data_IF_894242142395
#
_entry.id   IF_894242142395
#
_cell.length_a   1.000
_cell.length_b   1.000
_cell.length_c   1.000
_cell.angle_alpha   90.00
_cell.angle_beta   90.00
_cell.angle_gamma   90.00
#
_symmetry.space_group_name_H-M   'P 1'
#
loop_
_entity.id
_entity.type
_entity.pdbx_description
1 polymer ?
#
# COMPACT_ATOMS: atom_id res chain seq x y z
N UNK A 1 -12.55 -1.94 -18.72
CA UNK A 1 -11.63 -1.42 -19.63
C UNK A 1 -10.53 -0.10 -18.75
N UNK A 2 -10.56 0.56 -18.04
CA UNK A 2 -9.29 1.19 -16.93
C UNK A 2 -8.47 0.44 -17.03
N UNK A 3 -8.82 -0.65 -15.75
CA UNK A 3 -7.51 -1.06 -15.33
C UNK A 3 -6.91 -1.97 -16.12
N UNK A 4 -7.42 -2.57 -17.10
CA UNK A 4 -6.59 -3.15 -18.42
C UNK A 4 -5.32 -2.53 -18.32
N UNK A 5 -5.38 -1.24 -18.65
CA UNK A 5 -4.23 -0.44 -19.07
C UNK A 5 -3.74 0.88 -18.13
N UNK A 6 -4.11 0.36 -16.44
CA UNK A 6 -3.76 1.54 -15.58
C UNK A 6 -3.89 0.63 -14.29
N UNK A 7 -2.91 0.36 -13.68
CA UNK A 7 -3.18 -0.68 -12.68
C UNK A 7 -2.64 -0.01 -11.16
N UNK A 8 -3.48 -0.28 -10.13
CA UNK A 8 -4.11 0.24 -9.12
C UNK A 8 -4.68 -0.63 -8.19
N UNK A 9 -3.98 -0.85 -7.26
CA UNK A 9 -4.61 -1.68 -6.01
C UNK A 9 -4.22 -1.23 -4.81
N UNK A 10 -4.73 -1.85 -4.06
CA UNK A 10 -4.78 -1.69 -2.28
C UNK A 10 -4.67 -3.48 -1.94
N UNK A 11 -3.08 -3.25 -0.76
CA UNK A 11 -3.30 -4.36 -0.99
C UNK A 11 -2.28 -4.38 0.96
N UNK A 12 -3.38 -4.84 1.99
CA UNK A 12 -2.64 -5.44 3.46
C UNK A 12 -2.36 -3.90 3.89
N UNK A 13 -1.21 -3.94 4.55
CA UNK A 13 -1.16 -2.62 5.63
C UNK A 13 0.52 -2.41 5.66
N UNK A 14 1.30 -1.45 5.96
CA UNK A 14 2.64 -0.86 6.73
C UNK A 14 2.72 -1.61 8.24
N UNK A 15 3.63 -1.70 8.51
CA UNK A 15 4.41 -1.89 10.32
C UNK A 15 3.47 -1.16 10.90
N UNK A 16 3.05 0.20 10.23
CA UNK A 16 2.15 0.75 11.78
C UNK A 16 0.90 1.01 11.61
N UNK A 17 0.15 -0.06 10.15
CA UNK A 17 -0.76 -0.18 10.28
C UNK A 17 -1.46 0.82 8.82
N UNK A 18 -0.89 1.86 8.26
CA UNK A 18 -1.50 2.33 6.93
C UNK A 18 -1.48 1.25 6.16
N UNK A 19 -2.72 1.81 5.28
CA UNK A 19 -3.28 0.77 3.84
C UNK A 19 -1.90 0.70 2.84
N UNK A 20 -1.34 -0.07 2.38
CA UNK A 20 -0.63 -0.21 1.03
C UNK A 20 -1.75 0.27 -0.10
N UNK A 21 -1.10 1.48 -0.88
CA UNK A 21 -1.64 1.81 -2.27
C UNK A 21 -0.63 1.72 -3.33
N UNK A 22 -0.39 0.72 -4.13
CA UNK A 22 -0.02 0.46 -5.11
C UNK A 22 -0.41 1.07 -6.61
N UNK A 23 0.44 1.45 -7.38
CA UNK A 23 0.13 2.22 -8.69
C UNK A 23 1.17 1.49 -9.36
N UNK A 24 1.21 1.07 -10.84
CA UNK A 24 2.01 0.84 -11.42
C UNK A 24 2.19 2.21 -12.73
N UNK A 25 2.83 2.59 -12.76
CA UNK A 25 2.64 4.34 -13.69
C UNK A 25 3.07 3.73 -15.11
N UNK A 26 4.34 3.22 -15.03
CA UNK A 26 4.49 1.98 -16.22
C UNK A 26 3.60 1.26 -17.06
N UNK A 27 2.17 1.34 -16.44
CA UNK A 27 1.24 0.51 -17.25
C UNK A 27 0.44 1.44 -18.02
N UNK A 28 0.66 3.02 -17.68
CA UNK A 28 -0.60 3.56 -18.06
C UNK A 28 -0.29 3.72 -19.82
N UNK A 29 -1.31 3.62 -20.55
CA UNK A 29 -0.70 3.73 -21.94
C UNK A 29 -1.90 4.51 -22.40
N UNK A 30 -1.17 5.75 -22.23
CA UNK A 30 -2.12 7.28 -23.03
C UNK A 30 -2.52 7.08 -24.43
N UNK A 31 -1.64 6.55 -25.30
CA UNK A 31 -2.31 6.62 -26.58
C UNK A 31 -3.54 5.39 -26.66
N UNK A 32 -3.09 3.94 -26.44
CA UNK A 32 -4.48 3.25 -26.03
C UNK A 32 -5.79 3.33 -25.39
N UNK A 33 -5.83 4.15 -24.15
CA UNK A 33 -6.46 4.85 -23.03
C UNK A 33 -7.20 5.59 -24.29
N UNK A 34 -6.91 6.69 -25.29
CA UNK A 34 -7.59 7.27 -26.19
C UNK A 34 -8.15 6.52 -26.98
N UNK A 35 -7.61 5.48 -27.51
CA UNK A 35 -7.92 4.80 -28.66
C UNK A 35 -9.41 3.92 -28.29
N UNK A 36 -9.48 3.78 -27.10
CA UNK A 36 -10.49 2.97 -26.22
C UNK A 36 -11.70 3.81 -25.67
N UNK A 37 -11.55 5.47 -26.27
CA UNK A 37 -12.63 6.12 -25.98
C UNK A 37 -12.30 6.74 -24.56
N UNK A 38 -11.41 6.43 -23.77
CA UNK A 38 -10.52 6.93 -22.21
C UNK A 38 -10.26 8.28 -22.63
N UNK A 39 -10.67 9.60 -22.21
CA UNK A 39 -10.47 11.05 -21.58
C UNK A 39 -9.52 11.00 -20.40
N UNK A 40 -9.11 11.84 -20.93
CA UNK A 40 -8.07 12.79 -19.70
C UNK A 40 -9.04 12.95 -18.28
N UNK A 41 -9.92 13.36 -18.95
CA UNK A 41 -11.27 13.72 -17.78
C UNK A 41 -11.74 12.35 -17.03
N UNK A 42 -12.04 11.77 -18.08
CA UNK A 42 -12.29 10.12 -17.67
C UNK A 42 -11.50 9.43 -16.73
N UNK A 43 -9.74 9.61 -16.91
CA UNK A 43 -8.43 9.11 -16.42
C UNK A 43 -8.41 9.48 -15.00
N UNK A 44 -8.85 11.05 -14.73
CA UNK A 44 -9.12 12.03 -13.43
C UNK A 44 -9.81 11.61 -12.72
N UNK A 45 -11.14 11.32 -13.11
CA UNK A 45 -12.90 10.70 -12.42
C UNK A 45 -11.95 9.48 -11.69
N UNK A 46 -11.62 8.69 -12.42
CA UNK A 46 -11.18 7.64 -11.96
C UNK A 46 -9.73 7.40 -10.60
N UNK A 47 -9.11 8.35 -11.19
CA UNK A 47 -8.11 8.59 -9.59
C UNK A 47 -8.76 9.39 -8.66
N UNK A 48 -10.12 10.14 -9.32
CA UNK A 48 -10.95 10.87 -7.60
C UNK A 48 -11.25 9.41 -7.07
N UNK A 49 -11.92 8.71 -7.70
CA UNK A 49 -12.50 6.90 -7.26
C UNK A 49 -11.55 6.30 -6.53
N UNK A 50 -10.72 6.08 -7.02
CA UNK A 50 -9.64 5.07 -6.03
C UNK A 50 -9.03 6.13 -4.77
N UNK A 51 -8.85 7.41 -4.73
CA UNK A 51 -8.79 7.80 -3.82
C UNK A 51 -9.54 8.04 -2.69
N UNK A 52 -10.81 8.47 -3.32
CA UNK A 52 -11.87 8.33 -2.26
C UNK A 52 -12.59 6.80 -1.67
N UNK A 53 -12.06 5.70 -2.80
CA UNK A 53 -12.51 4.24 -2.15
C UNK A 53 -11.30 4.13 -0.75
N UNK A 54 -9.91 4.95 -1.36
CA UNK A 54 -9.30 3.92 -0.26
C UNK A 54 -9.15 5.21 1.15
N UNK A 55 -9.88 6.15 1.11
CA UNK A 55 -9.92 7.13 2.70
C UNK A 55 -10.86 6.53 2.97
N UNK A 56 -12.16 5.81 2.32
CA UNK A 56 -13.45 5.13 3.04
C UNK A 56 -13.15 4.14 3.12
N UNK A 57 -12.78 3.10 2.48
CA UNK A 57 -12.83 1.49 2.98
C UNK A 57 -10.79 1.22 3.68
N UNK A 58 -10.18 1.35 2.90
CA UNK A 58 -9.37 1.08 3.42
C UNK A 58 -8.45 2.08 4.65
N UNK A 59 -8.66 3.31 4.94
CA UNK A 59 -8.23 4.39 5.50
C UNK A 59 -8.93 4.36 6.34
N UNK A 60 -9.65 3.40 6.92
CA UNK A 60 -10.90 3.75 7.75
C UNK A 60 -10.57 3.65 9.55
N UNK A 61 -9.35 2.92 9.72
CA UNK A 61 -8.74 3.25 10.82
C UNK A 61 -7.77 3.98 10.61
N UNK A 62 -7.35 5.12 11.73
CA UNK A 62 -6.10 5.92 12.03
C UNK A 62 -5.05 5.27 12.91
N UNK A 63 -3.87 4.90 12.03
CA UNK A 63 -2.79 4.51 13.15
C UNK A 63 -2.46 5.35 14.04
N UNK A 64 -1.96 4.03 15.28
CA UNK A 64 -1.11 5.05 16.29
C UNK A 64 -0.14 5.69 16.38
N UNK A 65 0.71 6.03 15.26
CA UNK A 65 1.80 6.99 15.07
C UNK A 65 1.53 8.44 14.60
N UNK A 66 2.56 8.69 15.46
CA UNK A 66 2.50 10.36 15.96
C UNK A 66 2.35 11.19 15.08
N UNK A 67 2.58 11.16 13.49
CA UNK A 67 2.03 11.58 12.52
C UNK A 67 0.72 11.38 12.29
N UNK A 68 0.10 10.44 12.39
CA UNK A 68 -1.32 10.86 12.04
C UNK A 68 -2.01 10.94 13.23
N UNK A 69 -1.56 11.02 14.62
CA UNK A 69 -2.19 11.12 15.97
C UNK A 69 -2.33 13.00 15.75
N UNK A 70 -1.33 13.66 15.34
CA UNK A 70 -0.96 14.69 15.35
C UNK A 70 -1.52 15.57 14.38
N UNK A 71 -2.32 15.02 13.60
CA UNK A 71 -2.95 15.71 12.51
C UNK A 71 -4.48 15.18 12.25
N UNK A 72 -4.56 13.91 13.20
CA UNK A 72 -6.33 13.46 12.86
C UNK A 72 -6.57 12.73 11.83
N UNK A 73 -5.45 12.67 10.72
CA UNK A 73 -5.91 12.40 9.24
C UNK A 73 -5.63 10.92 9.58
N UNK A 74 -5.92 9.50 8.71
CA UNK A 74 -5.90 8.58 8.27
C UNK A 74 -4.67 8.91 7.04
N UNK A 75 -3.63 8.14 7.05
CA UNK A 75 -2.84 8.21 5.82
C UNK A 75 -2.18 6.78 5.37
N UNK A 76 -1.64 6.52 4.40
CA UNK A 76 -1.61 5.62 3.31
C UNK A 76 -0.22 5.11 3.15
N UNK A 77 0.45 4.66 2.88
CA UNK A 77 1.85 4.05 2.14
C UNK A 77 1.76 3.66 0.85
N UNK A 78 2.22 4.73 0.02
CA UNK A 78 2.13 4.45 -1.84
C UNK A 78 3.30 4.53 -2.37
N UNK A 79 3.26 3.44 -2.98
CA UNK A 79 4.04 2.62 -4.00
C UNK A 79 3.86 3.03 -5.60
N UNK A 80 4.81 3.88 -6.09
CA UNK A 80 4.53 4.16 -7.47
C UNK A 80 5.62 3.49 -8.03
N UNK A 81 5.00 2.37 -8.67
CA UNK A 81 6.12 1.21 -9.69
C UNK A 81 6.27 2.15 -11.29
N UNK A 82 7.14 2.51 -11.21
CA UNK A 82 8.13 3.30 -12.49
C UNK A 82 8.50 2.01 -13.57
N UNK A 83 8.55 0.99 -13.10
CA UNK A 83 9.17 -0.40 -14.47
C UNK A 83 8.45 0.05 -15.56
N UNK A 84 9.29 -0.09 -16.54
CA UNK A 84 8.76 0.27 -17.86
C UNK A 84 8.56 1.10 -18.63
N UNK A 85 8.16 2.33 -17.72
CA UNK A 85 7.67 3.71 -18.07
C UNK A 85 9.46 4.07 -18.97
N UNK A 86 8.68 4.70 -20.45
CA UNK A 86 9.18 5.13 -21.46
C UNK A 86 10.02 6.66 -21.34
N UNK A 87 10.71 7.23 -21.65
CA UNK A 87 10.91 8.96 -21.68
C UNK A 87 9.91 9.37 -22.69
N UNK A 88 9.54 9.10 -23.26
CA UNK A 88 8.56 10.05 -24.21
C UNK A 88 7.28 9.72 -23.55
N UNK A 89 6.66 8.56 -22.75
CA UNK A 89 5.48 8.29 -21.83
C UNK A 89 5.56 9.98 -20.69
N UNK A 90 6.89 10.50 -20.28
CA UNK A 90 6.65 11.35 -19.71
C UNK A 90 6.58 12.81 -20.33
N UNK A 91 5.63 12.53 -21.47
CA UNK A 91 5.71 14.04 -22.16
C UNK A 91 4.30 14.75 -21.54
N UNK A 92 3.72 15.81 -22.45
CA UNK A 92 2.82 16.59 -21.87
C UNK A 92 1.97 16.57 -21.53
N UNK A 93 0.95 15.65 -21.56
CA UNK A 93 -0.11 14.53 -21.52
C UNK A 93 0.02 14.36 -19.45
N UNK A 94 0.88 13.16 -19.43
CA UNK A 94 1.38 12.70 -18.45
C UNK A 94 1.68 13.78 -17.10
N UNK A 95 2.34 14.90 -17.96
CA UNK A 95 2.40 16.43 -16.62
C UNK A 95 1.31 16.94 -16.65
N UNK A 96 0.44 17.07 -17.73
CA UNK A 96 -1.25 17.69 -17.15
C UNK A 96 -1.90 16.74 -16.47
N UNK A 97 -1.78 15.33 -16.46
CA UNK A 97 -2.49 14.55 -15.87
C UNK A 97 -1.97 14.28 -14.08
N UNK A 98 -0.78 14.71 -14.00
CA UNK A 98 -0.05 14.86 -13.00
C UNK A 98 -0.07 15.62 -11.84
N UNK A 99 -0.36 17.03 -12.30
CA UNK A 99 -0.52 18.44 -12.16
C UNK A 99 -2.06 18.18 -11.91
N UNK A 100 -2.95 18.05 -12.56
CA UNK A 100 -4.33 17.43 -11.94
C UNK A 100 -4.33 17.05 -10.71
N UNK A 101 -4.07 15.71 -10.48
CA UNK A 101 -3.82 15.05 -9.36
C UNK A 101 -2.96 15.50 -8.72
N UNK A 102 -1.76 16.10 -8.13
CA UNK A 102 -1.31 16.90 -7.37
C UNK A 102 -2.21 18.54 -7.12
N UNK A 103 -2.63 18.74 -7.75
CA UNK A 103 -3.20 19.69 -7.15
C UNK A 103 -4.80 19.36 -6.62
N UNK A 104 -5.12 18.63 -7.15
CA UNK A 104 -6.55 17.65 -6.54
C UNK A 104 -6.07 17.05 -5.00
N UNK A 105 -4.96 16.64 -4.73
CA UNK A 105 -4.16 16.12 -3.86
C UNK A 105 -3.93 17.55 -2.30
N UNK A 106 -3.05 18.53 -2.96
CA UNK A 106 -2.94 19.38 -2.20
C UNK A 106 -4.15 20.05 -1.75
N UNK A 107 -5.24 19.88 -2.55
CA UNK A 107 -6.81 21.17 -1.73
C UNK A 107 -7.40 20.44 -1.12
N UNK A 108 -7.59 19.32 -1.69
CA UNK A 108 -8.59 17.79 -1.42
C UNK A 108 -8.42 17.10 -0.70
N UNK A 109 -7.57 16.57 -0.51
CA UNK A 109 -6.60 15.71 0.30
C UNK A 109 -5.62 16.28 0.97
N UNK A 110 -5.02 17.06 2.14
CA UNK A 110 -4.44 17.43 2.78
C UNK A 110 -3.97 16.25 3.23
N UNK A 111 -2.20 16.01 3.66
CA UNK A 111 -1.50 15.15 4.37
C UNK A 111 -2.31 13.42 4.51
N UNK A 112 -2.74 13.20 3.24
CA UNK A 112 -3.03 11.73 3.54
C UNK A 112 -2.03 10.39 2.97
N UNK A 113 -0.55 10.80 2.92
CA UNK A 113 0.24 9.83 2.67
C UNK A 113 1.34 10.20 3.70
N UNK A 114 1.75 8.58 4.27
CA UNK A 114 2.63 8.61 5.38
C UNK A 114 4.01 8.67 4.70
N UNK A 115 4.46 7.79 3.50
CA UNK A 115 5.46 7.33 2.71
C UNK A 115 4.89 7.36 1.16
N UNK A 116 5.82 8.31 0.42
CA UNK A 116 5.64 8.01 -1.14
C UNK A 116 7.42 7.16 -1.07
N UNK A 117 6.92 6.06 -2.35
CA UNK A 117 8.15 5.10 -2.41
C UNK A 117 7.66 5.32 -4.43
N UNK A 118 8.57 6.02 -5.01
CA UNK A 118 8.77 5.74 -6.51
C UNK A 118 9.92 4.74 -6.96
N UNK A 119 9.26 3.56 -7.16
CA UNK A 119 10.45 2.06 -7.04
C UNK A 119 10.69 2.32 -8.72
N UNK A 120 11.68 1.28 -8.72
CA UNK A 120 12.17 0.46 -9.82
C UNK A 120 12.40 1.71 -11.45
N UNK A 121 12.98 3.06 -10.71
CA UNK A 121 12.64 4.08 -11.31
C UNK A 121 13.98 3.52 -12.29
N UNK A 122 13.64 3.93 -14.12
CA UNK A 122 14.72 4.21 -14.75
C UNK A 122 16.04 5.07 -14.43
N UNK A 123 17.06 5.39 -15.32
CA UNK A 123 18.63 5.83 -14.64
C UNK A 123 17.99 7.34 -15.05
N UNK A 124 17.10 7.71 -16.17
CA UNK A 124 17.00 8.98 -16.84
C UNK A 124 15.94 9.99 -15.63
N UNK A 125 14.79 8.78 -14.75
CA UNK A 125 13.59 8.96 -13.90
C UNK A 125 13.93 10.68 -13.25
N UNK A 126 15.81 11.04 -13.10
CA UNK A 126 15.90 12.01 -11.89
C UNK A 126 15.71 13.22 -13.26
N UNK A 127 15.98 13.64 -14.35
CA UNK A 127 15.47 14.53 -14.87
C UNK A 127 14.27 14.90 -14.94
N UNK A 128 13.41 13.63 -15.13
CA UNK A 128 12.05 14.09 -15.24
C UNK A 128 11.24 14.35 -14.02
N UNK A 129 11.54 14.21 -13.00
CA UNK A 129 11.57 14.30 -11.26
C UNK A 129 12.07 15.75 -10.93
N UNK A 130 12.92 16.37 -11.86
CA UNK A 130 13.36 17.78 -11.99
C UNK A 130 11.90 18.60 -12.25
N UNK A 131 11.08 18.42 -12.71
CA UNK A 131 10.03 19.07 -13.31
C UNK A 131 8.52 18.54 -12.81
N UNK A 132 8.76 17.35 -12.16
CA UNK A 132 7.30 16.89 -11.09
C UNK A 132 7.70 17.57 -9.75
N UNK A 133 9.01 17.63 -9.15
CA UNK A 133 9.54 18.32 -7.57
C UNK A 133 8.78 19.13 -7.46
N UNK A 134 8.66 20.63 -8.76
CA UNK A 134 8.10 22.13 -8.35
C UNK A 134 6.44 21.96 -7.76
N UNK A 135 5.74 20.52 -8.73
CA UNK A 135 4.32 20.26 -8.87
C UNK A 135 3.90 20.40 -7.21
N UNK A 136 4.85 19.65 -6.19
CA UNK A 136 4.77 18.78 -4.72
C UNK A 136 4.97 20.21 -3.82
N UNK A 137 3.86 20.13 -2.90
CA UNK A 137 4.51 20.96 -1.88
C UNK A 137 5.75 20.02 -1.22
N UNK A 138 6.44 20.97 -0.07
CA UNK A 138 7.18 20.44 0.92
C UNK A 138 6.78 19.39 1.45
N UNK A 139 6.04 19.09 2.82
CA UNK A 139 5.10 17.91 3.22
C UNK A 139 5.36 16.69 2.26
N UNK A 140 5.19 16.87 0.97
CA UNK A 140 4.91 16.02 0.11
C UNK A 140 6.56 15.36 -0.85
N UNK A 141 7.09 16.40 -0.83
CA UNK A 141 8.59 15.61 -1.19
C UNK A 141 9.34 15.42 0.03
N UNK A 142 8.91 15.89 0.88
CA UNK A 142 10.36 15.30 2.42
C UNK A 142 9.89 13.94 2.93
N UNK A 143 8.69 13.39 2.13
CA UNK A 143 8.34 12.00 2.66
C UNK A 143 8.24 11.05 1.20
N UNK A 144 8.94 11.67 0.22
CA UNK A 144 9.02 11.04 -1.49
C UNK A 144 9.86 10.65 -1.60
N UNK A 145 9.90 8.73 -1.56
CA UNK A 145 11.59 8.38 -1.68
C UNK A 145 11.69 7.96 -3.28
N UNK A 146 12.97 8.33 -4.27
CA UNK A 146 12.90 7.72 -5.64
C UNK A 146 13.97 6.57 -5.42
N UNK A 147 13.72 5.31 -6.19
CA UNK A 147 14.28 4.31 -5.52
C UNK A 147 14.55 3.67 -6.94
N UNK A 148 15.85 3.15 -7.38
CA UNK A 148 16.42 2.37 -7.99
C UNK A 148 15.77 0.73 -8.43
N UNK A 149 16.29 -0.24 -8.62
CA UNK A 149 14.79 -1.40 -8.77
C UNK A 149 16.30 -2.01 -7.86
N UNK A 150 17.22 -2.07 -7.54
CA UNK A 150 18.23 -2.60 -6.47
C UNK A 150 18.45 -2.01 -4.66
N UNK A 151 17.63 -0.76 -5.16
CA UNK A 151 17.04 -0.14 -3.59
C UNK A 151 15.58 -0.25 -3.32
N UNK A 152 14.76 -0.90 -3.99
CA UNK A 152 13.35 -0.81 -3.74
C UNK A 152 13.46 -1.97 -2.68
N UNK A 153 13.36 -3.48 -2.83
CA UNK A 153 12.91 -4.21 -2.16
C UNK A 153 14.18 -4.20 -0.56
N UNK A 154 15.31 -3.58 -0.38
CA UNK A 154 15.75 -3.25 0.81
C UNK A 154 15.15 -1.98 1.75
N UNK A 155 14.93 -0.71 0.93
CA UNK A 155 13.95 0.34 1.04
C UNK A 155 12.75 -0.01 2.04
N UNK A 156 11.46 -0.48 0.90
CA UNK A 156 10.77 -1.12 1.44
C UNK A 156 10.23 -1.84 2.80
N UNK A 157 10.90 -3.04 2.75
CA UNK A 157 11.09 -3.85 4.20
C UNK A 157 11.64 -3.21 5.42
N UNK A 158 11.91 -2.06 5.22
CA UNK A 158 12.26 -1.06 6.38
C UNK A 158 10.57 -0.86 7.50
N UNK A 159 9.71 -0.73 5.89
CA UNK A 159 8.32 -0.11 6.55
C UNK A 159 7.43 -1.11 6.26
N UNK A 160 7.63 -2.22 5.64
CA UNK A 160 6.48 -2.79 5.13
C UNK A 160 7.21 -4.19 5.88
N UNK A 161 6.27 -5.17 6.27
CA UNK A 161 6.43 -6.51 6.67
C UNK A 161 6.46 -7.30 5.51
N UNK A 162 7.44 -8.31 5.65
CA UNK A 162 7.86 -9.35 4.09
C UNK A 162 6.31 -10.00 3.57
N UNK A 163 5.74 -10.39 4.64
CA UNK A 163 4.23 -11.23 4.52
C UNK A 163 2.95 -10.59 3.56
N UNK A 164 3.59 -9.05 4.36
CA UNK A 164 2.42 -7.79 3.70
C UNK A 164 2.96 -7.16 2.44
N UNK A 165 4.27 -7.45 1.86
CA UNK A 165 4.91 -6.66 0.48
C UNK A 165 5.03 -7.85 -0.69
N UNK A 166 4.26 -7.33 -1.67
CA UNK A 166 3.98 -8.70 -2.50
C UNK A 166 5.69 -8.94 -3.34
N UNK A 167 5.88 -10.05 -3.88
CA UNK A 167 6.70 -11.04 -3.61
C UNK A 167 7.99 -10.37 -5.00
N UNK A 168 7.02 -9.37 -5.90
CA UNK A 168 7.53 -8.46 -6.88
C UNK A 168 8.36 -7.08 -6.61
N UNK A 169 8.19 -7.10 -5.10
CA UNK A 169 8.87 -5.70 -4.39
C UNK A 169 9.79 -6.16 -3.53
N UNK A 170 9.96 -7.36 -3.71
CA UNK A 170 11.05 -8.18 -2.55
C UNK A 170 10.67 -8.46 -1.36
N UNK A 171 9.32 -9.11 -1.47
CA UNK A 171 8.19 -9.40 -0.14
C UNK A 171 8.20 -10.97 -0.30
N UNK A 172 7.46 -11.77 0.91
CA UNK A 172 7.38 -12.63 0.43
C UNK A 172 5.38 -13.16 0.27
N UNK A 173 4.78 -11.82 0.16
CA UNK A 173 3.57 -11.92 -0.10
C UNK A 173 2.86 -12.54 -1.70
N UNK A 174 2.09 -13.73 -1.44
CA UNK A 174 1.85 -14.21 -2.44
C UNK A 174 0.09 -14.90 -2.08
N UNK A 175 -0.42 -13.65 -2.67
CA UNK A 175 -1.82 -14.24 -2.21
C UNK A 175 -2.66 -14.93 -3.22
N UNK A 176 -3.84 -15.57 -2.74
CA UNK A 176 -4.57 -16.88 -3.63
C UNK A 176 -5.34 -15.79 -4.76
N UNK A 177 -5.12 -15.99 -5.91
CA UNK A 177 -5.71 -15.21 -6.97
C UNK A 177 -4.80 -14.19 -7.38
N UNK A 178 -3.59 -13.66 -6.60
CA UNK A 178 -2.76 -12.77 -6.91
C UNK A 178 -3.25 -11.53 -6.02
N UNK A 179 -1.87 -10.50 -5.78
CA UNK A 179 -1.91 -9.72 -4.87
C UNK A 179 -2.21 -8.22 -5.23
N UNK A 180 -2.10 -8.25 -6.52
CA UNK A 180 -2.75 -7.17 -7.70
C UNK A 180 -4.43 -7.30 -7.98
N UNK A 181 -5.05 -8.51 -7.98
CA UNK A 181 -6.04 -8.57 -8.69
C UNK A 181 -7.46 -9.31 -7.57
N UNK A 182 -6.56 -9.96 -6.45
CA UNK A 182 -7.51 -10.21 -5.91
C UNK A 182 -7.55 -9.81 -4.10
N UNK A 183 -6.73 -9.33 -4.07
CA UNK A 183 -6.63 -8.90 -2.58
C UNK A 183 -8.25 -8.62 -2.13
N UNK A 184 -8.25 -8.56 -0.74
CA UNK A 184 -10.02 -8.08 0.05
C UNK A 184 -10.54 -6.47 -0.13
N UNK A 185 -9.68 -6.08 -0.51
CA UNK A 185 -9.73 -4.55 -1.31
C UNK A 185 -10.20 -4.55 -2.58
N UNK A 186 -9.80 -5.71 -3.13
CA UNK A 186 -9.86 -5.65 -4.97
C UNK A 186 -11.37 -5.95 -5.06
N UNK A 187 -11.23 -6.92 -4.24
CA UNK A 187 -12.96 -7.45 -3.90
C UNK A 187 -13.98 -6.75 -3.26
N UNK A 188 -13.84 -6.16 -2.70
CA UNK A 188 -14.22 -4.77 -2.27
C UNK A 188 -14.96 -3.72 -3.26
N UNK A 189 -13.69 -3.05 -4.03
CA UNK A 189 -13.70 -2.55 -5.01
C UNK A 189 -14.43 -2.84 -6.36
N UNK A 190 -14.65 -3.86 -6.63
CA UNK A 190 -15.46 -4.64 -7.63
C UNK A 190 -16.70 -4.54 -7.00
N UNK A 191 -16.87 -5.31 -5.99
CA UNK A 191 -18.17 -5.25 -5.17
C UNK A 191 -18.99 -3.71 -5.45
N UNK A 192 -18.22 -2.75 -4.98
CA UNK A 192 -18.90 -1.43 -5.35
C UNK A 192 -19.34 -0.76 -6.90
N UNK A 193 -18.51 -1.33 -7.55
CA UNK A 193 -18.56 -0.81 -9.25
C UNK A 193 -19.96 -1.85 -9.61
N UNK A 194 -19.62 -2.95 -9.05
CA UNK A 194 -21.04 -4.10 -9.77
C UNK A 194 -22.45 -3.38 -8.94
N UNK A 195 -22.49 -2.74 -7.74
CA UNK A 195 -23.68 -2.48 -7.32
C UNK A 195 -24.09 -1.01 -7.71
N UNK A 196 -22.93 -0.23 -7.95
CA UNK A 196 -23.46 0.86 -8.45
C UNK A 196 -24.02 0.65 -10.07
N UNK A 197 -22.98 -0.34 -10.83
CA UNK A 197 -23.86 -0.83 -12.00
C UNK A 197 -24.81 -1.32 -12.56
N UNK A 198 -25.44 -2.06 -11.58
CA UNK A 198 -26.50 -2.86 -11.16
C UNK A 198 -27.54 -1.64 -10.33
N UNK A 199 -27.18 -0.56 -9.87
CA UNK A 199 -27.97 0.24 -9.06
C UNK A 199 -28.70 -0.82 -8.26
N UNK A 200 -28.05 -1.63 -6.89
CA UNK A 200 -28.42 -2.24 -6.01
C UNK A 200 -27.69 -1.82 -4.83
N UNK A 201 -28.26 -1.65 -3.64
CA UNK A 201 -27.26 -1.47 -2.26
C UNK A 201 -25.86 -1.97 -2.73
N UNK A 202 -25.13 -1.26 -2.03
CA UNK A 202 -23.52 -1.43 -1.83
C UNK A 202 -23.84 -2.35 -0.35
N UNK A 203 -23.89 -3.58 -0.29
CA UNK A 203 -23.55 -4.18 1.13
C UNK A 203 -21.90 -4.52 1.64
N UNK A 204 -21.55 -3.51 2.01
CA UNK A 204 -19.96 -3.30 2.66
C UNK A 204 -19.25 -4.18 3.73
N UNK A 205 -20.13 -4.75 4.69
CA UNK A 205 -19.71 -4.71 6.07
C UNK A 205 -19.02 -6.06 6.03
N UNK A 206 -19.63 -7.06 5.30
CA UNK A 206 -18.74 -8.62 5.54
C UNK A 206 -17.48 -8.29 4.57
N UNK A 207 -17.30 -7.50 3.79
CA UNK A 207 -16.46 -7.40 3.19
C UNK A 207 -14.91 -6.77 3.88
N UNK A 208 -15.36 -5.50 4.67
CA UNK A 208 -14.72 -4.67 5.53
C UNK A 208 -14.54 -5.43 6.81
N UNK A 209 -15.22 -6.60 6.80
CA UNK A 209 -14.73 -7.46 8.01
C UNK A 209 -13.81 -8.38 7.78
N UNK A 210 -13.97 -8.66 6.88
CA UNK A 210 -13.01 -9.82 5.97
C UNK A 210 -11.37 -8.46 6.21
N UNK A 211 -11.67 -7.52 5.98
CA UNK A 211 -10.51 -6.82 5.63
C UNK A 211 -9.73 -6.53 7.32
N UNK A 212 -10.78 -6.42 7.92
CA UNK A 212 -10.51 -6.58 9.45
C UNK A 212 -9.94 -7.40 10.13
N UNK A 213 -10.41 -8.69 9.89
CA UNK A 213 -9.49 -9.85 10.21
C UNK A 213 -8.06 -9.97 9.40
N UNK A 214 -8.02 -9.90 8.36
CA UNK A 214 -6.91 -9.90 7.46
C UNK A 214 -5.49 -9.19 8.70
N UNK A 215 -6.19 -8.30 8.98
CA UNK A 215 -5.57 -7.46 9.42
C UNK A 215 -4.59 -7.49 10.84
N UNK A 216 -5.91 -8.28 11.77
CA UNK A 216 -5.96 -8.80 12.52
C UNK A 216 -4.99 -9.98 13.04
N UNK A 217 -4.30 -10.77 11.88
CA UNK A 217 -3.40 -12.08 11.79
C UNK A 217 -4.95 -13.51 12.27
N UNK A 218 -5.91 -13.31 12.20
CA UNK A 218 -6.88 -14.25 13.15
C UNK A 218 -7.35 -14.54 11.27
N UNK A 219 -6.72 -15.80 10.99
CA UNK A 219 -6.68 -16.54 9.28
C UNK A 219 -8.20 -17.63 10.40
N UNK A 220 -9.32 -17.35 9.67
CA UNK A 220 -10.53 -18.13 9.61
C UNK A 220 -9.90 -19.70 8.61
N UNK A 221 -9.35 -20.38 9.57
CA UNK A 221 -8.98 -21.88 9.02
C UNK A 221 -10.36 -22.29 8.96
N UNK A 222 -11.26 -22.63 8.12
CA UNK A 222 -12.58 -23.20 7.78
C UNK A 222 -12.49 -24.79 8.19
N UNK A 223 -12.78 -25.16 9.42
CA UNK A 223 -13.31 -26.33 9.86
C UNK A 223 -14.33 -26.83 9.52
N UNK A 224 -15.05 -26.98 8.01
CA UNK A 224 -15.90 -28.16 7.75
C UNK A 224 -15.61 -29.21 6.87
N UNK A 225 -15.60 -30.37 6.98
CA UNK A 225 -14.58 -31.85 6.14
C UNK A 225 -15.55 -33.07 6.62
N UNK A 226 -16.31 -32.90 8.03
CA UNK A 226 -16.50 -34.45 8.45
C UNK A 226 -17.13 -35.12 7.07
N UNK A 227 -16.16 -36.16 7.05
CA UNK A 227 -16.78 -37.34 7.02
C UNK A 227 -16.15 -38.81 7.56
N UNK A 228 -16.93 -39.39 8.05
CA UNK A 228 -16.31 -40.78 8.85
C UNK A 228 -15.94 -41.75 7.75
N UNK A 229 -14.63 -42.71 8.08
CA UNK A 229 -14.42 -44.23 7.71
C UNK A 229 -13.74 -44.18 8.92
N UNK A 230 -14.16 -45.44 9.61
CA UNK A 230 -13.47 -46.12 10.50
C UNK A 230 -12.41 -47.17 9.90
N UNK A 231 -11.24 -47.80 10.61
CA UNK A 231 -10.92 -48.77 10.90
C UNK A 231 -9.03 -48.74 10.65
N UNK A 232 -8.88 -49.29 12.18
CA UNK A 232 -7.76 -50.52 12.61
C UNK A 232 -6.11 -49.84 12.45
N UNK A 233 -5.76 -49.85 13.50
CA UNK A 233 -4.78 -50.75 14.52
C UNK A 233 -3.44 -49.81 13.51
N UNK A 234 -1.92 -49.51 15.10
CA UNK A 234 -2.04 -50.16 16.22
C UNK A 234 -0.36 -49.52 16.19
N UNK A 235 0.10 -49.36 17.73
CA UNK A 235 0.79 -48.25 17.71
C UNK A 235 2.69 -48.18 17.90
N UNK A 236 3.50 -47.11 17.99
CA UNK A 236 5.14 -47.05 18.06
C UNK A 236 5.18 -45.83 18.77
N UNK A 237 5.51 -45.95 20.40
CA UNK A 237 6.40 -45.22 20.95
C UNK A 237 7.14 -43.65 20.52
N UNK A 238 7.23 -42.58 21.72
CA UNK A 238 7.66 -41.81 21.75
C UNK A 238 8.99 -41.74 22.36
N UNK A 239 10.02 -40.71 21.94
CA UNK A 239 9.77 -39.48 23.24
C UNK A 239 10.84 -38.51 22.66
N UNK A 240 9.83 -36.96 23.02
CA UNK A 240 10.57 -35.96 23.79
C UNK A 240 12.49 -35.65 23.43
N UNK A 241 12.36 -34.51 23.53
CA UNK A 241 13.32 -33.30 23.74
C UNK A 241 13.07 -32.10 24.16
N UNK A 242 13.58 -31.39 25.21
CA UNK A 242 12.98 -30.14 25.68
C UNK A 242 14.11 -29.25 25.00
N UNK A 243 13.97 -28.05 24.79
CA UNK A 243 15.18 -26.87 24.51
C UNK A 243 14.41 -25.63 24.63
N UNK A 244 14.45 -24.80 25.72
CA UNK A 244 14.25 -23.69 26.73
C UNK A 244 15.23 -22.81 26.16
N UNK A 245 15.18 -21.62 25.55
CA UNK A 245 15.80 -20.48 25.44
C UNK A 245 15.03 -18.81 25.62
N UNK A 246 15.50 -18.37 26.59
CA UNK A 246 15.28 -16.78 27.25
C UNK A 246 15.41 -16.12 26.80
N UNK A 247 14.18 -14.98 26.89
CA UNK A 247 14.85 -13.51 26.85
C UNK A 247 15.72 -12.87 26.74
N UNK A 248 16.37 -12.08 25.82
CA UNK A 248 16.77 -11.08 25.66
C UNK A 248 16.00 -9.73 25.65
N UNK A 249 16.33 -8.54 26.35
CA UNK A 249 15.13 -7.49 26.78
C UNK A 249 15.61 -6.26 25.29
N UNK A 250 14.61 -5.49 25.30
CA UNK A 250 14.60 -4.41 23.98
C UNK A 250 15.01 -3.40 24.29
N UNK A 251 16.50 -3.43 24.63
CA UNK A 251 16.92 -2.09 25.16
C UNK A 251 17.45 -1.57 24.29
N UNK A 252 18.26 -1.94 23.10
CA UNK A 252 19.47 -1.59 22.21
C UNK A 252 18.29 -1.02 20.85
N UNK A 253 17.23 -0.93 20.69
CA UNK A 253 16.66 -0.05 19.60
C UNK A 253 16.13 1.26 19.77
N UNK A 254 16.07 1.70 20.83
CA UNK A 254 15.83 3.37 21.39
C UNK A 254 17.30 3.84 21.24
N UNK A 255 18.60 3.09 22.18
CA UNK A 255 19.67 3.75 22.06
C UNK A 255 20.22 4.12 20.79
N UNK A 256 19.99 3.33 19.49
CA UNK A 256 20.20 4.08 18.29
C UNK A 256 19.49 4.98 17.83
N UNK A 257 18.36 5.31 18.08
CA UNK A 257 17.22 6.60 17.72
C UNK A 257 18.04 8.25 18.23
N UNK A 258 19.06 7.83 19.37
CA UNK A 258 19.66 8.76 19.89
C UNK A 258 20.59 9.53 19.27
N UNK A 259 21.65 8.31 18.58
CA UNK A 259 22.82 8.87 17.44
C UNK A 259 22.42 9.63 16.51
N UNK A 260 21.37 9.29 15.75
CA UNK A 260 20.45 9.80 14.50
C UNK A 260 19.73 10.97 14.49
N UNK A 261 19.80 11.97 16.18
CA UNK A 261 19.62 13.64 15.91
C UNK A 261 18.00 13.26 15.97
N UNK A 262 16.83 12.53 15.78
CA UNK A 262 15.51 12.43 15.36
C UNK A 262 14.83 13.01 16.83
N UNK A 263 15.42 13.22 17.99
CA UNK A 263 14.35 13.91 19.33
C UNK A 263 15.52 14.56 20.08
N UNK A 264 14.65 15.56 20.33
CA UNK A 264 15.34 16.56 21.48
C UNK A 264 15.30 16.06 22.33
N UNK A 265 16.16 16.03 23.57
CA UNK A 265 15.86 15.21 24.89
C UNK A 265 15.13 16.70 25.78
N UNK A 266 14.03 16.25 26.67
CA UNK A 266 13.36 16.69 27.27
C UNK A 266 14.39 17.05 28.50
N UNK A 267 13.63 19.04 28.27
CA UNK A 267 14.93 19.66 29.30
C UNK A 267 14.52 19.84 31.06
N UNK A 268 15.54 19.58 31.91
CA UNK A 268 15.18 18.96 33.28
C UNK A 268 14.91 20.38 33.68
N UNK A 269 13.61 20.76 34.31
CA UNK A 269 13.54 22.22 34.98
C UNK A 269 14.58 22.23 36.13
N UNK A 270 14.36 22.96 36.15
CA UNK A 270 15.85 23.85 37.91
C UNK A 270 14.05 25.03 37.94
N UNK A 271 13.99 24.86 39.06
CA UNK A 271 13.53 25.92 40.20
C UNK A 271 14.42 26.75 40.00
#
# INVERSE_FOLDING_TARGET
MLCRHYTQFLHKHDKLGHPLYFEKIGSINIPQLKKVGVTQDALFKHYLFAMEFSLKYAAHQTCPCDACASSETQKMCIVLDARGIGMRDMGGEAFEFIRRCTGAMQRHYPQRSFKIFIVNVPSWFGMAWKGVKPLLNEATRAKTNILTESETAGALLKYIDADSLPVEYGGTCSCAGGCETNSTYQRLQRALVQSVLERKPFESEELVRAISLERSGTNQEDSDGHTTTDSIGSPVLTPTSRGSTKRESSSTVLDQLFRVGLVRSPGRSKS
#
